data_IF_068298454321
#
_entry.id   IF_068298454321
#
_cell.length_a   1.000
_cell.length_b   1.000
_cell.length_c   1.000
_cell.angle_alpha   90.00
_cell.angle_beta   90.00
_cell.angle_gamma   90.00
#
_symmetry.space_group_name_H-M   'P 1'
#
loop_
_entity.id
_entity.type
_entity.pdbx_description
1 polymer ?
#
# COMPACT_ATOMS: atom_id res chain seq x y z
N UNK A 1 -22.20 5.96 -9.29
CA UNK A 1 -21.73 7.15 -7.40
C UNK A 1 -20.71 6.49 -6.47
N UNK A 2 -20.94 5.63 -5.99
CA UNK A 2 -20.80 4.62 -4.81
C UNK A 2 -18.95 4.24 -5.18
N UNK A 3 -19.03 3.79 -6.65
CA UNK A 3 -17.31 3.49 -6.76
C UNK A 3 -16.52 4.72 -6.79
N UNK A 4 -17.01 5.57 -7.36
CA UNK A 4 -15.84 7.06 -6.93
C UNK A 4 -15.74 7.38 -5.29
N UNK A 5 -16.87 7.09 -4.78
CA UNK A 5 -16.26 7.42 -2.91
C UNK A 5 -15.57 6.51 -2.60
N UNK A 6 -15.80 5.18 -3.00
CA UNK A 6 -14.68 4.21 -2.91
C UNK A 6 -13.48 4.24 -3.24
N UNK A 7 -13.04 4.55 -4.25
CA UNK A 7 -11.76 4.88 -5.14
C UNK A 7 -11.08 5.93 -4.37
N UNK A 8 -11.80 7.00 -3.92
CA UNK A 8 -11.95 8.21 -2.99
C UNK A 8 -10.98 7.85 -1.81
N UNK A 9 -11.67 7.05 -1.11
CA UNK A 9 -11.31 6.94 0.44
C UNK A 9 -10.50 5.26 0.84
N UNK A 10 -10.43 4.80 -0.90
CA UNK A 10 -9.20 3.69 -1.03
C UNK A 10 -7.70 4.54 -1.15
N UNK A 11 -7.58 5.64 -1.99
CA UNK A 11 -6.61 6.05 -2.32
C UNK A 11 -6.16 7.21 -1.15
N UNK A 12 -6.98 7.83 -0.10
CA UNK A 12 -6.58 8.64 0.58
C UNK A 12 -6.35 7.52 1.78
N UNK A 13 -6.79 6.66 2.00
CA UNK A 13 -6.35 5.31 2.97
C UNK A 13 -4.95 5.37 2.73
N UNK A 14 -4.44 4.59 1.36
CA UNK A 14 -3.17 4.86 0.69
C UNK A 14 -2.15 5.65 1.35
N UNK A 15 -2.70 6.83 0.96
CA UNK A 15 -1.50 7.98 1.04
C UNK A 15 -1.45 8.14 2.39
N UNK A 16 -2.39 8.09 3.54
CA UNK A 16 -1.99 8.33 4.73
C UNK A 16 -1.56 7.19 5.23
N UNK A 17 -1.19 6.24 4.94
CA UNK A 17 -0.42 4.53 5.09
C UNK A 17 0.87 5.03 4.88
N UNK A 18 1.51 5.42 3.89
CA UNK A 18 2.69 5.61 3.11
C UNK A 18 3.43 7.17 3.64
N UNK A 19 2.30 7.55 4.12
CA UNK A 19 3.05 9.26 4.97
C UNK A 19 3.03 8.81 6.27
N UNK A 20 2.34 8.42 7.49
CA UNK A 20 2.41 7.75 8.23
C UNK A 20 3.83 6.54 8.52
N UNK A 21 3.93 5.79 7.32
CA UNK A 21 5.37 5.12 7.32
C UNK A 21 6.67 6.04 7.19
N UNK A 22 6.70 6.91 5.80
CA UNK A 22 7.41 7.54 5.41
C UNK A 22 7.88 8.52 7.28
N UNK A 23 7.15 8.89 8.19
CA UNK A 23 6.91 9.59 9.18
C UNK A 23 7.77 8.62 10.05
N UNK A 24 7.41 7.69 10.76
CA UNK A 24 7.73 6.46 11.36
C UNK A 24 9.28 6.30 10.32
N UNK A 25 10.02 6.07 9.52
CA UNK A 25 11.05 6.01 8.79
C UNK A 25 11.81 7.06 9.14
N UNK A 26 11.47 8.46 9.18
CA UNK A 26 12.46 9.61 9.67
C UNK A 26 12.88 9.10 11.17
N UNK A 27 11.83 9.15 12.29
CA UNK A 27 11.71 8.42 13.63
C UNK A 27 13.24 7.53 13.51
N UNK A 28 13.18 6.90 12.79
CA UNK A 28 13.89 5.54 13.00
C UNK A 28 15.37 5.94 12.38
N UNK A 29 15.61 7.34 12.17
CA UNK A 29 16.75 7.33 10.99
C UNK A 29 16.86 6.96 9.59
N UNK A 30 15.90 6.14 9.18
CA UNK A 30 15.90 5.84 8.13
C UNK A 30 16.40 6.67 6.83
N UNK A 31 17.50 7.09 6.15
CA UNK A 31 17.34 8.08 4.87
C UNK A 31 16.43 7.73 3.52
N UNK A 32 16.29 9.00 2.86
CA UNK A 32 15.36 8.93 2.00
C UNK A 32 15.83 7.73 1.00
N UNK A 33 14.95 7.09 0.72
CA UNK A 33 15.82 6.21 -0.60
C UNK A 33 15.79 4.80 -0.25
N UNK A 34 16.15 4.70 1.30
CA UNK A 34 16.23 3.33 1.81
C UNK A 34 15.13 2.50 2.40
N UNK A 35 15.60 1.18 1.87
CA UNK A 35 14.08 -0.18 1.99
C UNK A 35 13.78 -0.08 3.59
N UNK A 36 12.49 -0.18 4.05
CA UNK A 36 11.97 -0.37 5.23
C UNK A 36 11.18 -1.13 5.07
N UNK A 37 11.76 -2.68 4.68
CA UNK A 37 11.16 -3.95 4.34
C UNK A 37 10.33 -4.45 5.69
N UNK A 38 9.34 -4.98 5.87
CA UNK A 38 8.43 -5.23 5.03
C UNK A 38 6.82 -4.18 4.80
N UNK A 39 7.71 -2.98 5.90
CA UNK A 39 6.71 -1.82 6.03
C UNK A 39 5.87 -1.01 4.27
N UNK A 40 7.23 -0.76 3.66
CA UNK A 40 7.10 -0.32 2.14
C UNK A 40 6.10 -0.73 1.45
N UNK A 41 5.94 -2.37 1.44
CA UNK A 41 5.36 -2.85 0.72
C UNK A 41 3.77 -2.96 1.20
N UNK A 42 3.23 -3.00 2.79
CA UNK A 42 2.35 -3.05 3.57
C UNK A 42 1.34 -2.12 3.43
N UNK A 43 2.30 -0.62 4.15
CA UNK A 43 1.40 0.52 5.08
C UNK A 43 0.53 0.83 4.03
N UNK A 44 0.13 0.92 2.73
CA UNK A 44 -0.77 1.66 1.49
C UNK A 44 -1.97 0.74 1.66
N UNK A 45 -1.38 -0.64 1.50
CA UNK A 45 -2.88 -1.78 1.75
C UNK A 45 -3.36 -1.67 3.21
N UNK A 46 -2.54 -1.77 3.80
CA UNK A 46 -3.10 -2.27 5.33
C UNK A 46 -4.10 -0.44 5.93
N UNK A 47 -3.37 0.36 5.51
CA UNK A 47 -4.25 1.82 6.00
C UNK A 47 -5.86 1.51 4.68
N UNK A 48 -5.50 1.83 3.40
CA UNK A 48 -6.89 1.53 2.67
C UNK A 48 -8.03 0.64 3.40
N UNK A 49 -7.37 -0.50 2.92
CA UNK A 49 -8.31 -1.46 4.20
C UNK A 49 -9.17 -1.14 5.10
N UNK A 50 -8.15 -0.65 6.16
CA UNK A 50 -8.77 -0.24 7.54
C UNK A 50 -9.45 1.22 7.42
N UNK A 51 -9.23 2.09 6.40
CA UNK A 51 -9.87 3.09 5.87
C UNK A 51 -11.30 2.79 5.89
N UNK A 52 -11.55 1.84 4.68
CA UNK A 52 -12.88 1.10 3.93
C UNK A 52 -13.41 0.73 5.17
N UNK A 53 -12.79 -0.54 6.20
CA UNK A 53 -14.09 -0.96 6.70
C UNK A 53 -14.26 0.16 7.72
N UNK A 54 -13.81 0.93 8.27
CA UNK A 54 -13.92 1.69 9.22
C UNK A 54 -15.26 2.63 8.85
N UNK A 55 -15.13 3.05 7.83
CA UNK A 55 -16.24 4.29 7.03
C UNK A 55 -17.43 2.94 5.90
N UNK A 56 -17.26 2.09 5.87
CA UNK A 56 -18.45 0.56 5.82
C UNK A 56 -18.48 0.77 4.52
N UNK A 57 -17.09 1.42 3.74
CA UNK A 57 -18.02 2.13 2.07
C UNK A 57 -17.99 0.96 1.37
N UNK A 58 -17.27 -0.55 1.38
CA UNK A 58 -17.67 -1.90 1.22
C UNK A 58 -19.13 -2.16 1.22
N UNK A 59 -19.52 -2.59 2.29
CA UNK A 59 -20.65 -2.31 2.42
C UNK A 59 -21.92 -1.77 1.91
N UNK A 60 -21.16 -0.35 1.92
CA UNK A 60 -22.51 0.57 1.08
C UNK A 60 -22.25 0.14 -0.63
N UNK A 61 -21.59 -0.27 -0.91
CA UNK A 61 -20.95 -1.00 -2.58
C UNK A 61 -22.35 -2.30 -2.54
N UNK A 62 -22.45 -2.74 -1.56
CA UNK A 62 -22.97 -4.50 -1.72
C UNK A 62 -21.56 -5.45 -1.58
N UNK A 63 -20.80 -5.45 -1.37
CA UNK A 63 -19.16 -5.50 -1.99
C UNK A 63 -18.65 -5.72 -0.86
N UNK A 64 -18.71 -6.94 0.02
CA UNK A 64 -18.27 -6.82 1.48
C UNK A 64 -16.54 -7.38 1.68
N UNK A 65 -15.54 -6.43 1.42
CA UNK A 65 -14.23 -6.41 1.66
C UNK A 65 -13.85 -7.54 2.63
N UNK A 66 -13.15 -8.77 2.58
CA UNK A 66 -12.71 -9.76 3.70
C UNK A 66 -11.41 -10.24 3.63
N UNK A 67 -11.15 -10.81 5.07
CA UNK A 67 -9.55 -10.95 5.48
C UNK A 67 -9.02 -11.58 4.26
N UNK A 68 -10.00 -12.52 3.26
CA UNK A 68 -9.04 -13.01 2.02
C UNK A 68 -9.07 -12.39 0.97
N UNK A 69 -9.79 -11.33 0.64
CA UNK A 69 -9.33 -10.06 0.01
C UNK A 69 -7.78 -9.18 0.28
N UNK A 70 -8.01 -9.19 1.34
CA UNK A 70 -6.39 -8.04 2.19
C UNK A 70 -5.74 -9.58 2.19
N UNK A 71 -5.21 -10.39 2.22
CA UNK A 71 -4.03 -11.47 2.14
C UNK A 71 -3.99 -11.98 0.71
N UNK A 72 -4.91 -11.73 0.24
CA UNK A 72 -4.27 -12.05 -1.18
C UNK A 72 -4.18 -10.71 -2.24
N UNK A 73 -4.39 -9.47 -1.74
CA UNK A 73 -3.64 -7.99 -1.82
C UNK A 73 -2.01 -7.90 -1.49
N UNK A 74 -2.02 -8.43 -0.21
CA UNK A 74 -0.94 -8.72 0.13
C UNK A 74 0.04 -9.44 -0.09
N UNK A 75 -0.16 -10.69 -0.64
CA UNK A 75 0.91 -11.50 -1.29
C UNK A 75 1.18 -10.88 -2.50
N UNK A 76 0.42 -10.41 -3.57
CA UNK A 76 0.43 -9.69 -5.04
C UNK A 76 1.47 -8.40 -4.48
N UNK A 77 1.44 -7.73 -3.81
CA UNK A 77 1.85 -6.97 -3.32
C UNK A 77 3.17 -7.16 -2.86
N UNK A 78 3.80 -8.16 -1.76
CA UNK A 78 5.10 -8.66 -1.45
C UNK A 78 5.79 -9.10 -2.65
N UNK A 79 4.82 -10.01 -3.75
CA UNK A 79 5.52 -10.64 -4.79
C UNK A 79 6.15 -9.76 -5.83
N UNK A 80 4.81 -8.52 -6.59
CA UNK A 80 5.00 -7.47 -7.53
C UNK A 80 5.98 -6.28 -6.86
N UNK A 81 5.76 -5.61 -5.92
CA UNK A 81 6.28 -4.30 -5.85
C UNK A 81 8.37 -5.01 -5.83
N UNK A 82 8.71 -5.53 -5.10
CA UNK A 82 10.42 -6.54 -5.69
C UNK A 82 10.77 -7.10 -7.22
N UNK A 83 9.38 -7.22 -7.66
CA UNK A 83 9.75 -7.70 -8.88
C UNK A 83 9.49 -6.57 -10.03
N UNK A 84 9.03 -5.11 -9.79
CA UNK A 84 8.89 -4.51 -10.26
C UNK A 84 10.21 -3.55 -10.07
N UNK A 85 10.77 -3.34 -8.97
CA UNK A 85 12.11 -2.42 -8.63
C UNK A 85 13.21 -3.17 -9.27
N UNK A 86 13.34 -4.79 -9.15
CA UNK A 86 14.05 -5.93 -9.73
C UNK A 86 14.04 -5.37 -11.08
N UNK A 87 12.95 -5.14 -11.96
CA UNK A 87 12.97 -5.25 -13.50
C UNK A 87 13.51 -3.35 -13.85
N UNK A 88 12.98 -2.51 -13.34
CA UNK A 88 13.43 -1.55 -13.46
C UNK A 88 15.06 -1.35 -13.03
N UNK A 89 15.55 -2.11 -12.09
CA UNK A 89 17.13 -1.68 -11.80
C UNK A 89 17.54 -2.76 -12.99
N UNK A 90 17.11 -3.94 -13.45
CA UNK A 90 18.18 -4.57 -14.96
C UNK A 90 18.19 -3.63 -16.37
N UNK A 91 16.30 -2.88 -16.18
CA UNK A 91 16.62 -2.10 -17.33
C UNK A 91 17.52 -0.34 -17.26
N UNK A 92 18.07 -0.83 -16.15
CA UNK A 92 18.89 0.82 -15.66
C UNK A 92 17.87 1.89 -15.36
N UNK A 93 16.62 1.74 -15.12
CA UNK A 93 15.69 2.89 -14.95
C UNK A 93 15.90 3.25 -13.53
N UNK A 94 16.54 2.49 -12.20
CA UNK A 94 16.87 2.75 -10.77
C UNK A 94 17.88 1.77 -10.97
N UNK A 95 18.93 3.00 -10.15
CA UNK A 95 20.41 2.64 -9.71
C UNK A 95 20.18 1.10 -8.50
N UNK A 96 19.38 1.19 -7.85
CA UNK A 96 19.46 -0.53 -6.63
C UNK A 96 18.09 -0.98 -7.10
N UNK A 97 17.80 -2.09 -6.78
CA UNK A 97 17.09 -3.21 -6.68
C UNK A 97 15.81 -3.49 -5.97
N UNK A 98 15.61 -2.21 -4.86
CA UNK A 98 15.05 -2.35 -4.23
C UNK A 98 14.15 -0.82 -4.26
#
# INVERSE_FOLDING_TARGET
>A
PYWILYSIVMSLGAMIGDLANSFIKRRLHIKAGNPFIPLDQLSFILSSYALVKILGVDVLLGEEITLVHLSIMTYVALVLHPLANLIAYILKLKDRPW
#
